data_IF_735362782655
#
_entry.id   IF_735362782655
#
_cell.length_a   1.000
_cell.length_b   1.000
_cell.length_c   1.000
_cell.angle_alpha   90.00
_cell.angle_beta   90.00
_cell.angle_gamma   90.00
#
_symmetry.space_group_name_H-M   'P 1'
#
loop_
_entity.id
_entity.type
_entity.pdbx_description
1 polymer ?
#
# COMPACT_ATOMS: atom_id res chain seq x y z
N UNK A 1 19.14 -23.51 -2.30
CA UNK A 1 19.84 -24.89 -3.53
C UNK A 1 21.49 -24.23 -4.03
N UNK A 2 22.16 -23.71 -2.89
CA UNK A 2 23.89 -23.46 -3.61
C UNK A 2 24.63 -24.59 -3.49
N UNK A 3 24.73 -25.86 -3.02
CA UNK A 3 25.57 -26.94 -2.45
C UNK A 3 26.36 -27.75 -3.60
N UNK A 4 26.06 -27.62 -4.71
CA UNK A 4 26.57 -28.39 -6.07
C UNK A 4 27.79 -27.82 -6.38
N UNK A 5 27.90 -26.55 -6.86
CA UNK A 5 28.80 -25.27 -7.34
C UNK A 5 29.89 -25.29 -7.03
N UNK A 6 30.23 -25.44 -5.48
CA UNK A 6 30.88 -25.59 -4.35
C UNK A 6 32.28 -26.52 -4.78
N UNK A 7 31.14 -27.74 -4.85
CA UNK A 7 32.59 -29.09 -4.84
C UNK A 7 33.42 -29.24 -5.97
N UNK A 8 32.70 -28.87 -7.31
CA UNK A 8 33.13 -28.96 -8.20
C UNK A 8 34.62 -28.45 -8.75
N UNK A 9 34.58 -27.40 -8.29
CA UNK A 9 35.50 -26.35 -8.15
C UNK A 9 36.83 -26.67 -6.98
N UNK A 10 36.42 -27.48 -6.18
CA UNK A 10 37.33 -27.81 -5.39
C UNK A 10 37.95 -28.50 -5.82
N UNK A 11 37.99 -29.70 -6.06
CA UNK A 11 37.96 -30.63 -7.50
C UNK A 11 38.96 -30.35 -8.96
N UNK A 12 38.61 -29.83 -9.08
CA UNK A 12 39.23 -29.54 -10.78
C UNK A 12 38.79 -27.60 -11.31
N UNK A 13 40.11 -26.56 -10.52
CA UNK A 13 39.34 -25.60 -10.46
C UNK A 13 38.88 -24.75 -12.00
N UNK A 14 39.75 -25.35 -13.13
CA UNK A 14 39.58 -24.93 -14.19
C UNK A 14 38.42 -25.40 -14.55
N UNK A 15 37.75 -26.86 -14.23
CA UNK A 15 36.16 -27.18 -15.26
C UNK A 15 35.00 -26.29 -15.07
N UNK A 16 34.52 -25.66 -16.00
CA UNK A 16 33.29 -25.02 -16.43
C UNK A 16 32.63 -26.35 -16.64
N UNK A 17 31.27 -26.89 -15.73
CA UNK A 17 30.71 -27.44 -16.17
C UNK A 17 29.15 -26.48 -16.93
N UNK A 18 29.59 -25.74 -16.87
CA UNK A 18 28.49 -25.08 -17.97
C UNK A 18 28.55 -25.08 -19.19
N UNK A 19 29.68 -24.77 -19.64
CA UNK A 19 30.39 -25.36 -21.04
C UNK A 19 30.20 -26.77 -21.53
N UNK A 20 30.45 -27.62 -20.47
CA UNK A 20 29.95 -29.01 -20.95
C UNK A 20 28.86 -29.38 -21.27
N UNK A 21 27.84 -28.75 -20.38
CA UNK A 21 26.34 -29.26 -20.04
C UNK A 21 25.69 -28.72 -21.16
N UNK A 22 26.11 -27.61 -21.38
CA UNK A 22 25.37 -26.69 -22.39
C UNK A 22 24.66 -27.24 -23.68
N UNK A 23 25.45 -28.33 -24.31
CA UNK A 23 25.08 -28.74 -25.73
C UNK A 23 23.54 -29.55 -25.07
N UNK A 24 24.06 -30.66 -24.08
CA UNK A 24 22.70 -31.62 -23.70
C UNK A 24 21.74 -30.47 -23.36
N UNK A 25 21.65 -29.83 -22.96
CA UNK A 25 20.27 -28.80 -22.37
C UNK A 25 19.65 -28.24 -22.98
N UNK A 26 20.47 -28.10 -24.69
CA UNK A 26 20.46 -27.69 -25.50
C UNK A 26 19.25 -28.46 -26.37
N UNK A 27 19.61 -29.56 -26.53
CA UNK A 27 19.39 -30.72 -27.34
C UNK A 27 18.39 -31.05 -26.56
N UNK A 28 18.29 -31.81 -25.26
CA UNK A 28 17.33 -32.19 -24.09
C UNK A 28 15.78 -30.79 -24.40
N UNK A 29 16.18 -29.37 -24.03
CA UNK A 29 14.83 -28.84 -24.23
C UNK A 29 14.19 -28.56 -25.61
N UNK A 30 15.21 -28.70 -26.77
CA UNK A 30 14.74 -29.09 -28.58
C UNK A 30 13.87 -29.36 -28.79
N UNK A 31 13.74 -31.27 -27.81
CA UNK A 31 13.30 -32.41 -27.75
C UNK A 31 12.24 -32.25 -26.86
N UNK A 32 11.84 -31.65 -26.07
CA UNK A 32 10.82 -31.81 -24.98
C UNK A 32 10.03 -30.21 -25.01
N UNK A 33 10.87 -29.19 -25.23
CA UNK A 33 10.04 -27.99 -25.19
C UNK A 33 9.97 -27.32 -26.46
N UNK A 34 10.44 -28.02 -27.05
CA UNK A 34 9.93 -27.96 -28.97
C UNK A 34 8.84 -28.12 -29.52
N UNK A 35 8.38 -27.54 -30.26
CA UNK A 35 6.80 -27.67 -30.91
C UNK A 35 6.52 -29.62 -30.98
N UNK A 36 7.43 -30.18 -31.41
CA UNK A 36 6.88 -31.29 -31.95
C UNK A 36 6.88 -32.31 -30.37
N UNK A 37 7.93 -31.62 -29.11
CA UNK A 37 7.22 -32.06 -27.55
C UNK A 37 6.29 -32.00 -27.26
N UNK A 38 5.66 -30.56 -27.59
CA UNK A 38 4.58 -29.64 -27.57
C UNK A 38 3.35 -30.80 -27.98
N UNK A 39 3.33 -30.53 -28.90
CA UNK A 39 2.35 -31.50 -29.67
C UNK A 39 1.95 -33.62 -29.24
N UNK A 40 3.22 -33.71 -28.91
CA UNK A 40 3.07 -34.81 -28.91
C UNK A 40 2.52 -34.80 -27.36
N UNK A 41 2.86 -34.35 -26.48
CA UNK A 41 2.37 -34.13 -25.05
C UNK A 41 1.02 -33.44 -25.12
N UNK A 42 0.44 -32.66 -26.23
CA UNK A 42 -0.90 -32.72 -26.30
C UNK A 42 -1.73 -33.61 -26.46
N UNK A 43 -1.27 -34.35 -27.26
CA UNK A 43 -1.53 -35.64 -27.93
C UNK A 43 -1.86 -36.19 -26.95
N UNK A 44 -1.05 -36.66 -26.07
CA UNK A 44 -0.88 -37.57 -24.83
C UNK A 44 -2.17 -36.91 -23.83
N UNK A 45 -2.59 -35.99 -24.06
CA UNK A 45 -2.72 -35.49 -22.47
C UNK A 45 -4.06 -35.05 -23.46
N UNK A 46 -4.59 -35.23 -24.94
CA UNK A 46 -5.81 -34.62 -25.43
C UNK A 46 -7.33 -35.05 -24.78
N UNK A 47 -6.55 -36.90 -24.00
CA UNK A 47 -7.91 -37.13 -24.32
C UNK A 47 -8.99 -36.83 -22.48
N UNK A 48 -7.77 -36.56 -21.66
CA UNK A 48 -7.78 -36.00 -20.18
C UNK A 48 -8.29 -34.30 -20.72
N UNK A 49 -8.01 -33.60 -21.53
CA UNK A 49 -8.02 -32.07 -22.01
C UNK A 49 -9.42 -32.47 -22.32
N UNK A 50 -9.85 -32.73 -22.88
CA UNK A 50 -11.32 -32.92 -23.72
C UNK A 50 -12.39 -33.08 -22.40
N UNK A 51 -12.00 -33.75 -21.21
CA UNK A 51 -13.38 -33.77 -20.11
C UNK A 51 -12.90 -32.40 -19.09
N UNK A 52 -11.64 -31.31 -19.49
CA UNK A 52 -11.68 -30.38 -18.52
C UNK A 52 -11.88 -28.73 -19.45
N UNK A 53 -11.88 -29.14 -20.47
CA UNK A 53 -11.94 -28.25 -21.61
C UNK A 53 -13.28 -27.08 -21.74
N UNK A 54 -14.66 -27.75 -21.63
CA UNK A 54 -15.66 -27.16 -21.00
C UNK A 54 -16.16 -26.55 -20.07
N UNK A 55 -15.31 -26.32 -18.93
CA UNK A 55 -14.92 -25.67 -17.46
C UNK A 55 -14.20 -24.26 -18.15
N UNK A 56 -13.55 -24.28 -18.76
CA UNK A 56 -12.41 -22.97 -19.19
C UNK A 56 -13.03 -21.85 -19.92
N UNK A 57 -14.21 -21.83 -20.57
CA UNK A 57 -14.85 -20.93 -20.84
C UNK A 57 -15.23 -20.21 -19.59
N UNK A 58 -15.90 -21.48 -18.65
CA UNK A 58 -16.77 -20.33 -17.25
C UNK A 58 -15.67 -19.98 -16.48
N UNK A 59 -14.23 -20.99 -16.11
CA UNK A 59 -13.39 -19.97 -15.20
C UNK A 59 -12.84 -18.81 -15.99
N UNK A 60 -12.27 -18.48 -17.36
CA UNK A 60 -11.88 -17.57 -17.73
C UNK A 60 -13.24 -16.03 -17.50
N UNK A 61 -14.60 -16.86 -17.65
CA UNK A 61 -15.66 -15.75 -17.18
C UNK A 61 -15.47 -15.33 -16.17
N UNK A 62 -15.30 -16.10 -14.83
CA UNK A 62 -15.08 -15.89 -13.39
C UNK A 62 -13.84 -15.37 -13.10
N UNK A 63 -12.83 -15.32 -13.75
CA UNK A 63 -11.50 -14.74 -13.70
C UNK A 63 -11.31 -13.14 -14.23
N UNK A 64 -12.60 -12.73 -15.38
CA UNK A 64 -12.62 -11.64 -16.02
C UNK A 64 -13.26 -11.11 -15.21
N UNK A 65 -14.80 -11.34 -14.31
CA UNK A 65 -15.77 -10.80 -13.48
C UNK A 65 -14.75 -10.32 -12.89
N UNK A 66 -14.13 -11.16 -11.77
CA UNK A 66 -13.49 -10.91 -10.47
C UNK A 66 -12.98 -9.59 -10.88
N UNK A 67 -11.61 -9.79 -11.33
CA UNK A 67 -10.57 -8.81 -11.78
C UNK A 67 -11.91 -7.14 -12.28
N UNK A 68 -12.77 -7.57 -12.78
CA UNK A 68 -13.84 -6.21 -13.15
C UNK A 68 -14.76 -6.12 -11.90
N UNK A 69 -14.86 -6.55 -10.71
CA UNK A 69 -15.51 -6.45 -9.46
C UNK A 69 -14.13 -5.97 -8.86
N UNK A 70 -12.77 -6.32 -8.80
CA UNK A 70 -12.16 -5.82 -7.76
C UNK A 70 -11.51 -4.09 -8.13
N UNK A 71 -11.38 -4.01 -9.75
CA UNK A 71 -11.30 -2.93 -10.08
C UNK A 71 -12.40 -1.86 -9.61
N UNK A 72 -13.60 -2.61 -9.91
CA UNK A 72 -14.66 -1.70 -8.65
C UNK A 72 -14.21 -1.04 -7.41
N UNK A 73 -14.45 -2.19 -6.88
CA UNK A 73 -14.33 -2.31 -5.29
C UNK A 73 -12.95 -1.48 -4.62
N UNK A 74 -11.91 -1.38 -5.64
CA UNK A 74 -10.55 -0.49 -5.63
C UNK A 74 -10.96 0.73 -5.64
N UNK A 75 -11.84 1.26 -6.78
CA UNK A 75 -12.18 2.75 -7.10
C UNK A 75 -13.03 3.30 -5.47
N UNK A 76 -14.12 2.70 -5.40
CA UNK A 76 -14.86 3.06 -4.27
C UNK A 76 -14.19 2.95 -3.11
N UNK A 77 -13.37 2.28 -2.51
CA UNK A 77 -12.46 2.71 -1.30
C UNK A 77 -11.38 3.60 -1.43
N UNK A 78 -10.91 3.69 -2.99
CA UNK A 78 -9.94 5.67 -3.02
C UNK A 78 -10.88 6.60 -2.76
N UNK A 79 -12.24 6.83 -3.26
CA UNK A 79 -13.01 7.75 -3.28
C UNK A 79 -13.39 7.96 -1.41
N UNK A 80 -13.66 6.85 -0.97
CA UNK A 80 -13.85 7.26 0.20
C UNK A 80 -12.79 7.32 1.22
N UNK A 81 -11.62 6.94 0.91
CA UNK A 81 -9.83 7.28 2.02
C UNK A 81 -9.81 8.97 1.46
N UNK A 82 -9.95 9.61 -0.05
CA UNK A 82 -10.19 10.43 -0.60
C UNK A 82 -11.11 11.35 0.11
N UNK A 83 -12.04 11.45 0.54
CA UNK A 83 -13.47 11.94 1.09
C UNK A 83 -13.18 11.85 2.25
N UNK A 84 -12.74 11.27 3.48
CA UNK A 84 -12.37 11.10 4.66
C UNK A 84 -10.89 12.35 4.85
N UNK A 85 -10.00 11.62 3.99
CA UNK A 85 -8.52 12.86 3.66
C UNK A 85 -8.85 13.86 3.72
N UNK A 86 -10.11 14.57 3.20
CA UNK A 86 -10.23 16.02 3.11
C UNK A 86 -11.27 16.90 3.79
N UNK A 87 -12.23 15.71 4.80
CA UNK A 87 -12.78 16.19 5.97
C UNK A 87 -11.95 16.51 7.20
N UNK A 88 -10.56 15.28 7.59
CA UNK A 88 -9.78 15.58 7.95
C UNK A 88 -9.14 17.09 8.36
N UNK A 89 -8.50 17.26 6.71
CA UNK A 89 -7.50 18.50 6.45
C UNK A 89 -8.58 19.93 6.80
N UNK A 90 -9.74 19.71 6.84
CA UNK A 90 -10.95 21.04 7.05
C UNK A 90 -10.51 20.87 8.94
N UNK A 91 -10.66 20.02 9.58
CA UNK A 91 -10.94 19.75 11.28
C UNK A 91 -9.76 20.48 11.69
N UNK A 92 -8.63 19.93 11.18
CA UNK A 92 -7.22 20.52 11.78
C UNK A 92 -6.92 21.66 11.48
N UNK A 93 -7.08 22.56 10.28
CA UNK A 93 -7.14 23.80 9.79
C UNK A 93 -7.45 24.62 10.44
N UNK A 94 -8.95 24.26 11.12
CA UNK A 94 -9.97 25.09 11.75
C UNK A 94 -9.19 25.19 13.29
N UNK A 95 -8.50 24.31 14.05
CA UNK A 95 -8.13 24.29 15.21
C UNK A 95 -6.91 24.57 15.27
N UNK A 96 -6.10 24.79 14.21
CA UNK A 96 -5.02 25.17 14.09
C UNK A 96 -4.93 27.38 13.92
N UNK A 97 -5.83 27.15 13.34
CA UNK A 97 -6.39 28.89 13.58
C UNK A 97 -6.51 29.59 14.69
N UNK A 98 -7.26 28.44 15.32
CA UNK A 98 -7.94 28.94 16.67
C UNK A 98 -6.74 28.86 17.58
N UNK A 99 -5.69 28.20 17.90
CA UNK A 99 -4.63 27.84 18.44
C UNK A 99 -4.16 29.17 18.32
N UNK A 100 -3.38 29.65 17.05
CA UNK A 100 -3.00 30.84 16.65
C UNK A 100 -3.59 32.01 17.36
N UNK A 101 -4.81 32.01 16.99
CA UNK A 101 -6.08 33.00 17.71
C UNK A 101 -5.32 33.18 19.17
N UNK A 102 -5.53 32.05 19.48
CA UNK A 102 -5.48 32.24 21.68
C UNK A 102 -3.76 32.45 21.63
N UNK A 103 -2.84 32.03 21.01
CA UNK A 103 -1.76 32.43 21.40
C UNK A 103 -1.05 33.76 21.14
N UNK A 104 -1.61 34.82 19.73
CA UNK A 104 -1.54 35.87 19.72
C UNK A 104 -2.17 36.46 20.99
N UNK A 105 -3.21 36.14 20.82
CA UNK A 105 -4.26 36.64 22.50
C UNK A 105 -3.50 36.64 23.46
N UNK A 106 -2.88 35.79 23.75
CA UNK A 106 -1.82 35.53 25.15
C UNK A 106 -0.87 36.51 25.44
N UNK A 107 0.14 36.65 23.81
CA UNK A 107 0.75 37.24 23.62
C UNK A 107 0.80 38.84 23.53
N UNK A 108 -0.35 39.00 23.05
CA UNK A 108 -1.19 40.78 22.98
C UNK A 108 -1.27 41.32 24.90
N UNK A 109 -1.82 39.83 25.13
CA UNK A 109 -1.73 40.12 27.02
C UNK A 109 -0.85 40.33 27.61
N UNK A 110 0.30 39.67 27.28
CA UNK A 110 1.18 39.84 27.95
C UNK A 110 2.97 40.82 27.15
N UNK A 111 2.01 41.44 26.21
CA UNK A 111 2.74 43.09 25.93
C UNK A 111 2.41 43.77 26.27
N UNK A 112 1.48 44.02 27.20
CA UNK A 112 1.05 45.38 28.07
C UNK A 112 1.41 45.10 29.56
N UNK A 113 2.40 46.16 30.11
CA UNK A 113 2.89 45.93 31.44
C UNK A 113 1.67 45.27 32.13
N UNK A 114 1.81 44.26 32.93
CA UNK A 114 1.54 43.48 33.93
C UNK A 114 1.33 44.81 35.40
N UNK A 115 2.42 45.69 35.82
CA UNK A 115 2.38 46.40 36.87
C UNK A 115 1.21 46.92 37.54
N UNK A 116 0.25 47.48 36.48
CA UNK A 116 -1.14 48.56 36.98
C UNK A 116 -2.19 47.69 36.81
N UNK A 117 -2.51 46.76 36.98
CA UNK A 117 -3.15 45.71 36.95
C UNK A 117 -4.09 44.80 38.16
N UNK A 118 -3.22 44.74 39.09
CA UNK A 118 -3.56 43.97 40.32
C UNK A 118 -4.73 44.85 41.24
N UNK A 119 -4.60 45.97 41.34
CA UNK A 119 -5.19 47.00 42.17
C UNK A 119 -6.56 47.49 41.76
N UNK A 120 -7.12 46.74 40.68
CA UNK A 120 -8.67 47.06 40.11
C UNK A 120 -9.14 46.26 38.75
N UNK A 121 -8.72 44.96 39.31
CA UNK A 121 -9.07 43.95 38.18
C UNK A 121 -10.42 43.28 38.24
N UNK A 122 -11.54 43.22 38.06
CA UNK A 122 -13.24 43.22 38.18
C UNK A 122 -13.14 41.63 37.81
N UNK A 123 -13.89 40.69 38.40
CA UNK A 123 -14.50 39.05 38.13
C UNK A 123 -14.88 39.20 36.48
N UNK A 124 -14.75 39.75 35.70
CA UNK A 124 -15.47 39.36 33.96
C UNK A 124 -13.87 39.00 33.83
N UNK A 125 -12.56 38.90 33.54
CA UNK A 125 -12.13 38.26 33.13
C UNK A 125 -11.42 36.81 33.43
N UNK A 126 -12.08 36.57 34.70
CA UNK A 126 -12.13 35.29 35.09
C UNK A 126 -13.70 34.62 34.24
N UNK A 127 -14.56 35.35 34.42
CA UNK A 127 -15.53 34.55 33.55
C UNK A 127 -15.01 34.62 32.32
N UNK A 128 -14.75 35.36 31.67
CA UNK A 128 -14.00 35.29 30.16
C UNK A 128 -13.61 34.31 29.91
N UNK A 129 -12.06 34.28 30.78
CA UNK A 129 -11.75 32.60 30.67
C UNK A 129 -12.39 31.57 30.88
N UNK A 130 -12.95 31.16 32.08
CA UNK A 130 -13.69 30.34 32.34
C UNK A 130 -14.83 30.03 31.12
N UNK A 131 -15.59 31.03 30.30
CA UNK A 131 -16.23 30.78 28.92
C UNK A 131 -15.44 30.29 28.02
N UNK A 132 -14.35 30.49 27.97
CA UNK A 132 -13.52 30.41 26.86
C UNK A 132 -13.04 29.03 26.92
N UNK A 133 -12.62 28.79 28.92
CA UNK A 133 -12.49 27.06 28.81
C UNK A 133 -13.74 26.20 28.15
N UNK A 134 -15.05 26.35 29.14
CA UNK A 134 -16.55 25.64 28.58
C UNK A 134 -16.47 25.77 27.08
N UNK A 135 -16.11 26.75 26.22
CA UNK A 135 -16.55 26.36 24.70
C UNK A 135 -15.54 25.38 24.33
N UNK A 136 -14.27 25.04 24.83
CA UNK A 136 -13.44 24.45 24.36
C UNK A 136 -13.62 23.05 24.97
N UNK A 137 -14.27 22.77 25.76
CA UNK A 137 -15.06 21.27 26.24
C UNK A 137 -16.09 20.64 25.16
N UNK A 138 -17.11 21.62 24.65
CA UNK A 138 -18.29 21.56 24.18
C UNK A 138 -17.84 21.66 22.51
N UNK A 139 -17.03 21.34 22.14
CA UNK A 139 -16.37 21.45 20.56
C UNK A 139 -16.19 20.23 20.27
#
# INVERSE_FOLDING_TARGET
MLNIEGLGRQLYPDLDLWSTAKPYLEQWMKERAGVSGLWESLKRQAPELSHQLPELPVLAHQALSRMEHEHRQRHQQVDAISAMRVQMARHSKRLYRLRLGLILLALALAWQPLSGWIELQEWPVLAAAAIGLLLLVWQ
#
